data_IF_467733528680
#
_entry.id   IF_467733528680
#
_cell.length_a   1.000
_cell.length_b   1.000
_cell.length_c   1.000
_cell.angle_alpha   90.00
_cell.angle_beta   90.00
_cell.angle_gamma   90.00
#
_symmetry.space_group_name_H-M   'P 1'
#
loop_
_entity.id
_entity.type
_entity.pdbx_description
1 polymer ?
#
# COMPACT_ATOMS: atom_id res chain seq x y z
N UNK A 1 36.15 -0.53 -1.59
CA UNK A 1 35.93 0.63 -0.29
C UNK A 1 34.92 -0.54 -0.37
N UNK A 2 34.41 -0.81 0.94
CA UNK A 2 33.20 -1.53 1.49
C UNK A 2 32.11 -0.37 1.99
N UNK A 3 31.08 0.03 0.90
CA UNK A 3 30.38 0.66 1.39
C UNK A 3 29.34 0.25 2.57
N UNK A 4 29.69 0.97 3.61
CA UNK A 4 28.86 0.60 4.67
C UNK A 4 27.35 1.01 4.65
N UNK A 5 26.58 -0.17 4.47
CA UNK A 5 25.01 0.30 4.29
C UNK A 5 24.27 1.05 5.25
N UNK A 6 24.16 1.95 4.76
CA UNK A 6 23.36 2.99 5.38
C UNK A 6 21.71 2.67 5.65
N UNK A 7 20.98 2.65 6.63
CA UNK A 7 19.67 2.33 6.54
C UNK A 7 18.99 3.32 5.86
N UNK A 8 18.43 2.98 5.12
CA UNK A 8 17.74 4.15 4.26
C UNK A 8 16.00 3.99 4.91
N UNK A 9 16.29 5.08 5.04
CA UNK A 9 14.77 6.11 5.27
C UNK A 9 13.76 6.38 4.50
N UNK A 10 12.91 6.68 4.80
CA UNK A 10 11.60 7.36 3.58
C UNK A 10 10.88 7.78 4.40
N UNK A 11 11.14 9.09 4.07
CA UNK A 11 9.86 10.41 4.57
C UNK A 11 8.74 9.64 4.03
N UNK A 12 7.66 10.73 4.59
CA UNK A 12 6.24 10.73 4.18
C UNK A 12 6.22 10.99 2.96
N UNK A 13 6.60 12.57 2.68
CA UNK A 13 6.80 12.93 1.29
C UNK A 13 7.65 12.16 0.20
N UNK A 14 8.31 11.39 0.53
CA UNK A 14 8.99 10.13 -0.21
C UNK A 14 7.96 9.19 -0.77
N UNK A 15 7.19 8.68 0.32
CA UNK A 15 6.28 7.78 -0.15
C UNK A 15 4.84 7.97 -1.08
N UNK A 16 4.26 9.49 -0.89
CA UNK A 16 3.42 10.20 -1.26
C UNK A 16 4.07 10.05 -2.83
N UNK A 17 5.19 10.69 -2.95
CA UNK A 17 5.95 10.56 -4.54
C UNK A 17 6.32 9.55 -5.22
N UNK A 18 6.07 8.55 -4.74
CA UNK A 18 6.68 7.41 -5.18
C UNK A 18 4.86 6.64 -5.84
N UNK A 19 3.64 6.87 -5.00
CA UNK A 19 2.39 6.74 -4.98
C UNK A 19 2.23 7.37 -6.21
N UNK A 20 2.43 8.68 -6.37
CA UNK A 20 2.24 10.02 -7.18
C UNK A 20 2.71 9.30 -8.73
N UNK A 21 3.59 8.80 -8.53
CA UNK A 21 4.05 8.21 -10.03
C UNK A 21 3.44 7.07 -10.43
N UNK A 22 3.17 6.24 -9.93
CA UNK A 22 2.75 5.18 -9.81
C UNK A 22 1.32 5.38 -10.15
N UNK A 23 0.47 6.20 -9.87
CA UNK A 23 -1.02 6.55 -10.39
C UNK A 23 -0.48 7.32 -11.29
N UNK A 24 -0.27 8.52 -11.66
CA UNK A 24 -0.36 8.77 -12.83
C UNK A 24 -0.07 8.31 -14.38
N UNK A 25 0.53 7.54 -13.97
CA UNK A 25 1.02 7.07 -15.00
C UNK A 25 0.95 5.36 -15.27
N UNK A 26 0.16 5.11 -16.31
CA UNK A 26 -0.28 3.76 -16.58
C UNK A 26 0.54 2.35 -15.79
N UNK A 27 1.38 2.73 -15.56
CA UNK A 27 2.42 1.79 -14.46
C UNK A 27 1.65 0.93 -13.48
N UNK A 28 0.08 1.73 -12.57
CA UNK A 28 -0.39 1.01 -11.76
C UNK A 28 -1.36 -0.41 -12.46
N UNK A 29 -1.33 -0.25 -13.84
CA UNK A 29 -2.30 -1.77 -14.41
C UNK A 29 -0.71 -2.74 -14.43
N UNK A 30 0.46 -2.64 -15.17
CA UNK A 30 1.46 -3.65 -15.11
C UNK A 30 1.93 -4.04 -13.63
N UNK A 31 2.18 -3.19 -12.61
CA UNK A 31 2.50 -3.58 -11.52
C UNK A 31 1.51 -4.02 -11.07
N UNK A 32 0.35 -4.11 -10.73
CA UNK A 32 -0.81 -5.05 -9.77
C UNK A 32 -1.55 -5.92 -10.80
N UNK A 33 -0.86 -6.29 -12.18
CA UNK A 33 -1.32 -7.09 -12.96
C UNK A 33 -0.79 -8.50 -12.12
N UNK A 34 -2.14 -9.71 -11.88
CA UNK A 34 -2.08 -11.00 -11.07
C UNK A 34 -1.32 -11.99 -12.31
N UNK A 35 -1.37 -11.87 -13.41
CA UNK A 35 -0.69 -12.44 -14.69
C UNK A 35 1.10 -12.69 -13.93
N UNK A 36 1.32 -14.27 -13.97
CA UNK A 36 3.01 -14.54 -13.62
C UNK A 36 3.44 -15.20 -15.05
N UNK A 37 2.98 -15.15 -15.90
CA UNK A 37 3.86 -15.60 -17.11
C UNK A 37 5.09 -14.51 -17.24
N UNK A 38 6.24 -15.04 -18.04
CA UNK A 38 7.83 -14.01 -17.73
C UNK A 38 7.86 -13.05 -18.60
N UNK A 39 6.61 -12.76 -19.72
CA UNK A 39 6.53 -11.78 -20.43
C UNK A 39 5.95 -10.23 -19.40
N UNK A 40 5.11 -10.65 -18.68
CA UNK A 40 4.65 -10.07 -17.62
C UNK A 40 5.39 -9.87 -16.59
N UNK A 41 6.38 -10.54 -16.01
CA UNK A 41 7.75 -10.45 -15.32
C UNK A 41 8.54 -9.44 -15.70
N UNK A 42 8.73 -9.35 -16.58
CA UNK A 42 9.54 -8.61 -17.76
C UNK A 42 9.20 -6.95 -17.72
N UNK A 43 8.16 -7.24 -18.39
CA UNK A 43 7.10 -6.18 -18.18
C UNK A 43 7.16 -5.03 -16.67
N UNK A 44 6.39 -5.82 -15.50
CA UNK A 44 6.82 -5.14 -14.21
C UNK A 44 7.98 -4.77 -14.14
N UNK A 45 9.20 -5.80 -14.94
CA UNK A 45 10.56 -5.25 -14.01
C UNK A 45 10.97 -3.95 -14.74
N UNK A 46 10.49 -3.81 -16.54
CA UNK A 46 11.11 -2.82 -17.09
C UNK A 46 10.40 -1.35 -16.22
N UNK A 47 8.79 -1.86 -15.87
CA UNK A 47 8.30 -0.34 -15.15
C UNK A 47 8.44 0.30 -13.85
N UNK A 48 9.53 -1.06 -13.24
CA UNK A 48 9.71 -0.50 -12.18
C UNK A 48 11.17 0.09 -11.90
N UNK A 49 12.14 -0.04 -13.44
CA UNK A 49 13.32 0.98 -13.56
C UNK A 49 12.59 2.10 -14.02
N UNK A 50 11.82 2.05 -14.80
CA UNK A 50 10.80 3.75 -15.19
C UNK A 50 11.28 4.79 -14.03
N UNK A 51 10.33 3.81 -12.79
CA UNK A 51 9.86 4.48 -12.18
C UNK A 51 10.51 4.71 -10.98
N UNK A 52 11.76 4.31 -10.86
CA UNK A 52 13.18 4.34 -10.01
C UNK A 52 14.01 5.80 -11.01
N UNK A 53 13.95 5.77 -12.30
CA UNK A 53 14.58 6.78 -13.77
C UNK A 53 13.63 7.93 -13.10
N UNK A 54 12.23 8.05 -13.35
CA UNK A 54 11.68 9.20 -12.45
C UNK A 54 12.11 9.22 -11.51
N UNK A 55 11.66 8.96 -10.10
CA UNK A 55 11.96 9.36 -9.21
C UNK A 55 13.64 10.18 -8.76
N UNK A 56 14.30 9.00 -9.51
CA UNK A 56 15.74 9.88 -9.47
C UNK A 56 16.42 10.77 -9.84
N UNK A 57 15.75 11.06 -10.87
CA UNK A 57 15.67 12.75 -11.65
C UNK A 57 15.57 13.62 -10.68
N UNK A 58 14.79 13.74 -9.49
CA UNK A 58 14.52 14.69 -9.03
C UNK A 58 15.12 14.41 -7.43
N UNK A 59 15.86 13.69 -7.49
CA UNK A 59 16.41 13.57 -5.92
C UNK A 59 17.77 13.22 -5.76
N UNK A 60 18.96 14.01 -5.10
CA UNK A 60 19.87 13.42 -4.40
C UNK A 60 20.98 12.35 -4.33
N UNK A 61 19.37 11.48 -3.56
CA UNK A 61 19.79 10.41 -2.53
C UNK A 61 18.77 9.16 -3.70
N UNK A 62 20.06 8.64 -4.61
CA UNK A 62 19.05 7.31 -5.49
C UNK A 62 18.79 6.10 -5.12
N UNK A 63 17.62 5.91 -5.45
CA UNK A 63 17.12 4.47 -4.62
C UNK A 63 17.00 3.26 -6.17
N UNK A 64 17.30 1.88 -5.85
CA UNK A 64 16.99 1.00 -6.84
C UNK A 64 15.46 0.47 -7.43
N UNK A 65 15.46 -0.20 -8.31
CA UNK A 65 13.74 -0.57 -8.59
C UNK A 65 13.08 -1.25 -7.29
N UNK A 66 14.14 -2.37 -6.81
CA UNK A 66 13.56 -3.00 -6.03
C UNK A 66 13.36 -2.92 -4.45
N UNK A 67 14.24 -1.83 -4.35
CA UNK A 67 14.14 -0.47 -3.24
C UNK A 67 12.59 -0.06 -3.10
N UNK A 68 12.46 0.42 -4.32
CA UNK A 68 10.65 1.14 -4.59
C UNK A 68 9.62 0.05 -4.78
N UNK A 69 9.89 -1.10 -5.32
CA UNK A 69 8.97 -2.06 -5.34
C UNK A 69 9.05 -3.17 -3.68
N UNK A 70 9.84 -2.93 -3.26
CA UNK A 70 9.65 -3.40 -1.64
C UNK A 70 8.98 -2.37 -0.73
N UNK A 71 9.39 -0.91 -0.47
CA UNK A 71 8.67 0.13 -0.07
C UNK A 71 7.31 -0.27 -0.39
N UNK A 72 7.08 -0.60 -2.19
CA UNK A 72 5.60 0.04 -2.17
C UNK A 72 4.68 -1.75 -1.78
N UNK A 73 5.31 -2.59 -1.57
CA UNK A 73 4.86 -3.40 -1.17
C UNK A 73 4.30 -3.45 0.26
N UNK A 74 5.34 -2.96 0.79
CA UNK A 74 4.75 -2.80 2.62
C UNK A 74 4.08 -1.82 2.83
N UNK A 75 4.03 -0.56 2.32
CA UNK A 75 2.54 0.43 2.02
C UNK A 75 1.39 -0.44 1.81
N UNK A 76 1.39 -1.19 0.77
CA UNK A 76 0.17 -1.89 0.74
C UNK A 76 0.02 -3.00 1.68
N UNK A 77 1.03 -3.74 2.62
CA UNK A 77 0.78 -4.48 3.47
C UNK A 77 -0.09 -3.65 4.53
N UNK A 78 0.75 -2.59 4.60
CA UNK A 78 0.42 -1.48 5.90
C UNK A 78 -1.15 -0.76 5.85
N UNK A 79 -1.95 -0.62 4.67
CA UNK A 79 -3.30 -0.07 4.40
C UNK A 79 -4.08 -1.56 4.94
N UNK A 80 -3.43 -2.85 4.41
CA UNK A 80 -4.25 -4.17 4.69
C UNK A 80 -4.66 -4.63 5.94
N UNK A 81 -3.52 -3.98 6.96
CA UNK A 81 -3.16 -4.05 8.11
C UNK A 81 -4.43 -2.55 8.90
N UNK A 82 -4.47 -2.30 8.31
CA UNK A 82 -4.90 -0.76 8.94
C UNK A 82 -6.43 -1.10 8.84
N UNK A 83 -6.83 -1.51 7.86
CA UNK A 83 -8.15 -1.61 7.54
C UNK A 83 -8.56 -3.53 8.01
N UNK A 84 -8.04 -3.87 8.40
CA UNK A 84 -8.50 -5.10 8.98
C UNK A 84 -8.51 -4.40 10.31
N UNK A 85 -7.29 -3.76 11.10
CA UNK A 85 -7.86 -3.34 12.46
C UNK A 85 -8.65 -2.73 12.87
N UNK A 86 -9.51 -1.65 11.61
CA UNK A 86 -10.47 -0.67 11.97
C UNK A 86 -11.49 -1.51 11.30
N UNK A 87 -11.77 -2.70 10.99
CA UNK A 87 -13.01 -4.12 10.73
C UNK A 87 -13.30 -4.15 12.30
N UNK A 88 -11.83 -4.97 13.02
CA UNK A 88 -11.70 -5.82 13.68
C UNK A 88 -12.34 -4.66 14.96
N UNK A 89 -11.21 -3.15 15.20
CA UNK A 89 -12.33 -2.55 15.84
C UNK A 89 -14.06 -2.68 16.10
N UNK A 90 -14.48 -2.16 15.07
CA UNK A 90 -15.68 -2.29 14.91
C UNK A 90 -16.70 -3.27 15.66
N UNK A 91 -16.39 -4.64 15.90
CA UNK A 91 -16.79 -6.47 16.17
C UNK A 91 -16.37 -6.16 17.63
N UNK A 92 -15.68 -5.57 18.25
CA UNK A 92 -15.07 -5.36 19.57
C UNK A 92 -16.10 -4.52 20.46
N UNK A 93 -16.42 -5.54 21.40
CA UNK A 93 -17.70 -4.81 22.14
C UNK A 93 -16.70 -4.28 23.96
N UNK A 94 -15.65 -4.01 24.15
CA UNK A 94 -15.05 -4.02 25.01
C UNK A 94 -13.85 -2.15 24.55
N UNK A 95 -13.86 -1.33 24.89
CA UNK A 95 -13.69 -0.19 25.34
C UNK A 95 -12.30 0.41 24.91
N UNK A 96 -11.51 -0.40 23.88
CA UNK A 96 -10.17 -0.22 23.83
C UNK A 96 -9.61 1.35 22.35
N UNK A 97 -9.21 2.29 22.90
CA UNK A 97 -8.92 2.88 22.46
C UNK A 97 -8.83 3.66 20.55
N UNK A 98 -9.52 4.13 20.22
CA UNK A 98 -9.93 4.70 18.97
C UNK A 98 -8.69 4.61 18.03
N UNK A 99 -9.11 4.54 16.68
CA UNK A 99 -7.56 4.35 15.53
C UNK A 99 -7.65 6.05 15.44
N UNK A 100 -7.94 6.88 15.52
CA UNK A 100 -8.09 8.42 14.71
C UNK A 100 -6.90 9.15 15.06
N UNK A 101 -6.16 9.08 15.86
CA UNK A 101 -5.02 10.11 16.06
C UNK A 101 -3.38 9.91 15.45
N UNK A 102 -3.63 8.81 14.38
CA UNK A 102 -2.55 8.33 13.99
C UNK A 102 -2.37 8.73 12.32
N UNK A 103 -3.35 9.41 12.00
CA UNK A 103 -3.87 9.20 10.63
C UNK A 103 -4.58 9.98 9.71
N UNK A 104 -3.98 11.38 9.89
CA UNK A 104 -4.38 12.65 8.82
C UNK A 104 -3.52 13.01 7.83
N UNK A 105 -2.08 13.14 8.06
CA UNK A 105 -1.35 12.89 7.22
C UNK A 105 -1.39 11.39 6.29
N UNK A 106 -0.89 10.43 6.67
CA UNK A 106 -1.13 9.30 5.94
C UNK A 106 -2.38 8.81 5.59
N UNK A 107 -3.56 9.40 5.36
CA UNK A 107 -4.68 9.19 4.97
C UNK A 107 -4.48 9.31 3.56
N UNK A 108 -4.44 10.65 2.86
CA UNK A 108 -4.32 10.56 1.61
C UNK A 108 -3.24 9.55 0.87
N UNK A 109 -2.38 9.09 1.53
CA UNK A 109 -1.29 8.40 0.53
C UNK A 109 -2.09 6.75 0.77
N UNK A 110 -3.21 6.39 1.92
CA UNK A 110 -3.32 5.28 2.16
C UNK A 110 -4.65 4.98 1.17
N UNK A 111 -5.47 6.12 1.08
CA UNK A 111 -6.67 6.35 0.36
C UNK A 111 -6.48 6.19 -1.13
N UNK A 112 -5.07 6.46 -0.98
CA UNK A 112 -4.43 6.58 -3.09
C UNK A 112 -4.32 5.31 -2.96
N UNK A 113 -3.65 4.45 -2.43
CA UNK A 113 -3.16 3.06 -2.16
C UNK A 113 -4.39 2.01 -1.94
N UNK A 114 -5.52 2.77 -1.42
CA UNK A 114 -6.46 1.41 -1.24
C UNK A 114 -7.15 1.35 -2.28
N UNK A 115 -7.41 2.57 -3.53
CA UNK A 115 -7.62 2.95 -4.08
C UNK A 115 -7.24 2.05 -5.59
N UNK A 116 -6.10 1.94 -5.13
CA UNK A 116 -5.32 0.57 -6.56
C UNK A 116 -6.01 -0.74 -6.03
N UNK A 117 -5.71 -0.80 -4.67
CA UNK A 117 -5.69 -2.30 -4.27
C UNK A 117 -7.46 -3.12 -3.73
N UNK A 118 -8.56 -2.37 -4.38
CA UNK A 118 -9.70 -2.04 -3.38
C UNK A 118 -10.52 -3.80 -3.58
N UNK A 119 -10.14 -4.16 -4.71
CA UNK A 119 -10.51 -5.58 -4.47
C UNK A 119 -9.43 -6.74 -3.25
N UNK A 120 -8.56 -6.24 -2.94
CA UNK A 120 -7.49 -7.13 -1.95
C UNK A 120 -7.88 -6.60 -0.54
N UNK A 121 -9.04 -5.65 -0.70
CA UNK A 121 -8.84 -4.99 0.85
C UNK A 121 -10.11 -4.99 0.94
N UNK A 122 -10.91 -4.96 0.34
CA UNK A 122 -12.25 -5.18 0.49
C UNK A 122 -12.79 -7.20 1.22
N UNK A 123 -12.98 -7.07 2.57
CA UNK A 123 -13.23 -8.56 2.90
C UNK A 123 -14.88 -9.16 3.35
N UNK A 124 -15.11 -9.80 3.61
CA UNK A 124 -16.97 -10.28 3.23
C UNK A 124 -17.33 -9.37 4.38
N UNK A 125 -18.66 -8.80 3.49
CA UNK A 125 -19.62 -8.25 4.22
C UNK A 125 -20.16 -9.05 5.86
N UNK A 126 -19.82 -8.22 6.98
CA UNK A 126 -20.52 -9.00 8.17
C UNK A 126 -21.87 -9.92 7.64
N UNK A 127 -21.60 -10.93 8.16
CA UNK A 127 -23.14 -11.85 8.30
C UNK A 127 -24.53 -10.90 8.77
N UNK A 128 -25.52 -10.65 8.16
CA UNK A 128 -26.68 -9.97 8.62
C UNK A 128 -26.52 -11.07 9.52
N UNK A 129 -27.02 -11.26 10.91
CA UNK A 129 -27.36 -12.57 12.02
C UNK A 129 -28.54 -13.33 11.20
N UNK A 130 -28.02 -14.64 11.40
CA UNK A 130 -29.70 -15.30 11.54
C UNK A 130 -30.51 -14.83 12.69
N UNK A 131 -31.73 -14.36 12.58
CA UNK A 131 -32.64 -13.63 13.12
C UNK A 131 -32.95 -15.20 14.20
N UNK A 132 -32.28 -14.71 15.58
CA UNK A 132 -33.05 -15.69 16.49
C UNK A 132 -33.74 -14.45 17.42
N UNK A 133 -34.41 -13.96 16.97
CA UNK A 133 -35.62 -12.94 17.86
C UNK A 133 -36.58 -14.06 18.72
N UNK A 134 -36.01 -14.26 19.71
CA UNK A 134 -37.32 -14.80 20.43
C UNK A 134 -37.92 -13.46 20.73
N UNK A 135 -38.94 -13.91 19.95
CA UNK A 135 -40.42 -13.93 20.37
C UNK A 135 -41.07 -13.82 21.93
N UNK A 136 -40.97 -12.97 22.97
CA UNK A 136 -41.48 -12.98 24.12
C UNK A 136 -42.97 -13.22 24.36
#
# INVERSE_FOLDING_TARGET
MATKNKRIVYSDADCHRLVDIIITSTYRNVIECKKTDATTWKEKNATWQKIAQIYNSGTTEPRTADQFRCKYDNLKKDVRKYEAQKRQSLYRTGGGPTIDELKAILKLLYDKIKSIISFSVDGLEPSQGDSDMLAL
#
